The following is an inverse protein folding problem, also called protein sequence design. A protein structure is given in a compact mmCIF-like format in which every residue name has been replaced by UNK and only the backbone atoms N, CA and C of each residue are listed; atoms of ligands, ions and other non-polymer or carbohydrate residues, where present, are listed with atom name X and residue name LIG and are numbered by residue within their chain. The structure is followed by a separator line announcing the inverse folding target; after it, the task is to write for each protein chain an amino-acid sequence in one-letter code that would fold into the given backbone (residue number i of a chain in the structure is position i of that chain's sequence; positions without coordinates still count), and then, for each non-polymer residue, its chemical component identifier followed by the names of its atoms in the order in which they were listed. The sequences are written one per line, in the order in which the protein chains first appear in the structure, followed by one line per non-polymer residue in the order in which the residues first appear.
data_IF_875101130118
#
_entry.id   IF_875101130118
#
_cell.length_a   1.000
_cell.length_b   1.000
_cell.length_c   1.000
_cell.angle_alpha   90.00
_cell.angle_beta   90.00
_cell.angle_gamma   90.00
#
_symmetry.space_group_name_H-M   'P 1'
#
loop_
_entity.id
_entity.type
_entity.pdbx_description
1 polymer ?
#
# COMPACT_ATOMS: atom_id res chain seq x y z
N UNK A 1 -15.70 1.18 4.57
CA UNK A 1 -13.98 0.21 4.62
C UNK A 1 -13.03 0.54 2.93
N UNK A 2 -13.59 1.83 2.56
CA UNK A 2 -12.89 2.09 1.31
C UNK A 2 -11.68 2.95 1.66
N UNK A 3 -10.94 3.06 2.64
CA UNK A 3 -9.81 4.23 3.10
C UNK A 3 -8.67 3.62 3.68
N UNK A 4 -8.44 2.43 3.54
CA UNK A 4 -7.59 1.65 3.75
C UNK A 4 -6.12 1.78 3.14
N UNK A 5 -6.89 2.07 1.28
CA UNK A 5 -5.45 1.35 0.82
C UNK A 5 -4.74 2.90 0.15
N UNK A 6 -5.66 4.33 0.07
CA UNK A 6 -4.97 5.22 -0.38
C UNK A 6 -3.86 5.49 0.78
N UNK A 7 -4.49 5.75 2.55
CA UNK A 7 -3.65 5.62 3.76
C UNK A 7 -2.38 4.80 3.62
N UNK A 8 -2.55 3.84 3.34
CA UNK A 8 -1.08 2.63 2.98
C UNK A 8 -0.58 3.16 2.00
N UNK A 9 -0.85 3.23 0.65
CA UNK A 9 -0.27 3.83 -0.35
C UNK A 9 0.62 5.21 0.15
N UNK A 10 -0.22 6.32 0.98
CA UNK A 10 0.50 7.67 1.19
C UNK A 10 1.48 7.30 2.72
N UNK A 11 1.23 5.93 3.51
CA UNK A 11 2.55 5.98 4.37
C UNK A 11 3.35 5.24 3.98
N UNK A 12 3.14 4.60 2.98
CA UNK A 12 4.48 3.46 2.67
C UNK A 12 5.48 3.99 1.24
N UNK A 13 4.94 5.23 1.03
CA UNK A 13 4.81 5.72 -0.39
C UNK A 13 5.64 4.80 -1.44
N UNK A 14 4.84 3.79 -1.18
CA UNK A 14 5.06 2.36 -2.17
C UNK A 14 4.76 2.59 -3.38
N UNK A 15 4.17 3.57 -3.61
CA UNK A 15 3.50 3.94 -5.48
C UNK A 15 2.91 5.40 -5.10
N UNK A 16 1.69 5.42 -5.73
CA UNK A 16 1.06 6.63 -6.34
C UNK A 16 -0.14 6.06 -6.46
N UNK A 17 -1.15 6.52 -5.37
CA UNK A 17 -2.64 5.59 -5.06
C UNK A 17 -3.65 7.12 -6.05
N UNK A 18 -4.33 7.25 -6.88
CA UNK A 18 -5.56 7.54 -7.90
C UNK A 18 -6.77 7.41 -7.28
N UNK A 19 -7.95 8.15 -7.46
CA UNK A 19 -9.29 7.99 -7.32
C UNK A 19 -9.94 6.65 -8.08
N UNK A 20 -10.84 6.02 -7.23
CA UNK A 20 -11.41 5.38 -8.15
C UNK A 20 -12.33 5.73 -9.50
N UNK A 21 -11.95 4.76 -10.17
CA UNK A 21 -13.01 5.93 -11.76
C UNK A 21 -12.35 6.88 -12.30
N UNK A 22 -11.39 6.84 -12.12
CA UNK A 22 -10.42 8.05 -12.62
C UNK A 22 -9.20 7.43 -13.78
N UNK A 23 -9.90 7.35 -14.73
CA UNK A 23 -8.84 6.34 -15.91
C UNK A 23 -7.02 7.38 -16.47
N UNK A 24 -7.94 8.92 -16.03
CA UNK A 24 -7.34 10.10 -16.56
C UNK A 24 -5.87 10.02 -15.80
N UNK A 25 -6.09 10.18 -14.31
CA UNK A 25 -4.99 9.62 -13.44
C UNK A 25 -4.21 8.71 -13.58
N UNK A 26 -4.98 7.68 -13.58
CA UNK A 26 -4.44 6.65 -13.72
C UNK A 26 -3.25 6.30 -14.99
N UNK A 27 -3.51 6.63 -15.96
CA UNK A 27 -3.11 6.67 -17.29
C UNK A 27 -1.72 7.63 -17.10
N UNK A 28 -1.64 8.58 -16.70
CA UNK A 28 -0.65 9.86 -16.09
C UNK A 28 0.64 9.12 -14.87
N UNK A 29 -0.20 8.14 -14.05
CA UNK A 29 0.68 7.74 -13.62
C UNK A 29 1.42 6.45 -13.68
N UNK A 30 0.69 5.65 -14.85
CA UNK A 30 1.50 4.82 -15.37
C UNK A 30 2.33 5.38 -16.24
N UNK A 31 2.33 6.48 -17.02
CA UNK A 31 3.50 7.14 -17.49
C UNK A 31 4.18 7.57 -16.79
N UNK A 32 4.21 8.24 -15.66
CA UNK A 32 5.43 8.84 -14.62
C UNK A 32 6.17 7.83 -14.34
N UNK A 33 5.56 5.95 -14.15
CA UNK A 33 6.20 5.22 -13.72
C UNK A 33 7.11 4.55 -14.58
N UNK A 34 6.67 4.64 -15.69
CA UNK A 34 7.29 3.91 -16.85
C UNK A 34 8.82 4.90 -17.35
N UNK A 35 8.74 6.24 -17.25
CA UNK A 35 9.03 7.62 -17.76
C UNK A 35 10.33 7.39 -16.95
N UNK A 36 10.38 7.11 -15.50
CA UNK A 36 11.23 6.86 -14.34
C UNK A 36 11.91 5.89 -13.98
N UNK A 37 12.95 5.22 -13.86
CA UNK A 37 12.79 3.52 -13.62
C UNK A 37 13.41 3.92 -11.89
N UNK A 38 14.28 5.05 -11.66
CA UNK A 38 14.76 5.33 -10.55
C UNK A 38 13.78 5.52 -9.52
N UNK A 39 12.79 6.27 -9.74
CA UNK A 39 11.41 6.44 -8.86
C UNK A 39 10.68 5.11 -8.75
N UNK A 40 10.58 3.79 -10.02
CA UNK A 40 10.08 2.58 -9.73
C UNK A 40 11.26 1.63 -8.42
N UNK A 41 12.17 1.51 -8.71
CA UNK A 41 13.23 1.33 -7.88
C UNK A 41 13.14 1.74 -6.37
N UNK A 42 12.64 3.19 -6.35
CA UNK A 42 12.58 3.88 -4.71
C UNK A 42 11.64 3.57 -4.29
N UNK A 43 10.61 3.66 -4.97
CA UNK A 43 9.22 2.87 -4.88
C UNK A 43 8.84 1.45 -4.42
N UNK A 44 9.59 0.77 -4.71
CA UNK A 44 9.82 -0.88 -4.66
C UNK A 44 10.42 -0.69 -3.10
N UNK A 45 11.92 -0.65 -2.76
CA UNK A 45 12.55 -0.22 -1.78
C UNK A 45 11.79 -0.35 -0.54
N UNK A 46 11.00 1.00 -0.84
CA UNK A 46 9.84 1.59 0.39
C UNK A 46 8.65 0.88 0.93
N UNK A 47 8.32 0.03 -0.03
CA UNK A 47 7.34 -0.58 -0.05
C UNK A 47 7.42 -1.82 0.82
N UNK A 48 9.00 -2.81 0.41
CA UNK A 48 9.37 -3.32 1.32
C UNK A 48 9.64 -2.86 2.59
N UNK A 49 10.02 -1.95 2.77
CA UNK A 49 10.32 -1.38 3.89
C UNK A 49 9.36 -1.20 5.12
N UNK A 50 8.86 -0.91 4.42
CA UNK A 50 7.25 -0.46 4.93
C UNK A 50 6.60 -1.79 5.57
N UNK A 51 6.47 -2.43 4.78
CA UNK A 51 5.94 -4.32 4.87
C UNK A 51 6.70 -5.09 5.78
N UNK A 52 8.08 -4.81 5.97
CA UNK A 52 8.83 -5.36 7.06
C UNK A 52 8.86 -4.40 8.92
N UNK A 53 8.41 -3.24 8.39
CA UNK A 53 7.95 -2.57 9.82
C UNK A 53 6.25 -2.33 10.07
N UNK A 54 5.59 -2.49 9.40
CA UNK A 54 4.13 -2.77 9.64
C UNK A 54 3.66 -4.24 9.75
N UNK A 55 3.96 -4.78 8.98
CA UNK A 55 3.35 -6.43 8.76
C UNK A 55 4.36 -7.10 9.10
N UNK A 56 4.91 -6.99 10.60
CA UNK A 56 5.61 -8.60 10.96
C UNK A 56 4.29 -9.35 11.07
N UNK A 57 4.61 -10.48 10.77
CA UNK A 57 3.36 -11.69 11.23
C UNK A 57 2.49 -11.53 12.26
N UNK A 58 2.87 -10.81 13.59
CA UNK A 58 2.53 -10.62 14.52
C UNK A 58 1.24 -9.61 14.29
N UNK A 59 1.34 -9.01 13.68
CA UNK A 59 0.22 -7.95 13.94
C UNK A 59 -1.20 -8.69 12.68
N UNK A 60 -0.65 -9.28 11.82
CA UNK A 60 -1.69 -9.95 10.85
C UNK A 60 -2.30 -11.40 12.50
N UNK A 61 -1.20 -12.06 12.96
CA UNK A 61 -1.87 -12.78 13.91
C UNK A 61 -2.28 -12.20 15.28
N UNK A 62 -2.29 -10.77 15.60
CA UNK A 62 -3.15 -10.54 16.47
C UNK A 62 -4.49 -10.10 16.14
N UNK A 63 -5.03 -9.64 14.87
CA UNK A 63 -6.10 -9.32 14.28
C UNK A 63 -6.83 -10.76 14.12
N UNK A 64 -6.10 -12.18 13.67
CA UNK A 64 -7.10 -13.60 13.83
C UNK A 64 -7.04 -13.42 15.18
N UNK A 65 -6.44 -13.29 16.06
CA UNK A 65 -6.63 -13.50 17.72
C UNK A 65 -7.81 -12.80 18.14
N UNK A 66 -7.94 -11.18 17.47
CA UNK A 66 -9.10 -10.79 18.18
C UNK A 66 -10.46 -11.21 17.16
N UNK A 67 -10.41 -11.65 16.30
CA UNK A 67 -11.77 -12.41 15.32
C UNK A 67 -12.18 -13.75 16.16
N UNK A 68 -11.39 -14.36 16.82
CA UNK A 68 -11.35 -15.23 17.50
C UNK A 68 -11.89 -15.71 18.84
N UNK A 69 -11.81 -14.06 19.49
CA UNK A 69 -12.17 -13.74 20.78
C UNK A 69 -13.30 -13.26 21.40
N UNK A 70 -13.49 -12.18 20.08
CA UNK A 70 -15.14 -11.42 19.60
C UNK A 70 -16.03 -12.50 19.13
N UNK A 71 -15.89 -13.68 19.06
CA UNK A 71 -16.91 -14.96 18.47
C UNK A 71 -17.23 -15.78 20.00
N UNK A 72 -17.13 -15.48 20.86
CA UNK A 72 -17.58 -15.87 22.33
C UNK A 72 -18.55 -15.72 23.15
#
# INVERSE_FOLDING_TARGET
SSDLIPRTLAESGAGIAVPPDNEVDFISALQILISDGNKRVAMGALGRTWVERHASASAVAKRYEAIYLDNR
#
